data_IF_185877720641
#
_entry.id   IF_185877720641
#
_cell.length_a   1.000
_cell.length_b   1.000
_cell.length_c   1.000
_cell.angle_alpha   90.00
_cell.angle_beta   90.00
_cell.angle_gamma   90.00
#
_symmetry.space_group_name_H-M   'P 1'
#
loop_
_entity.id
_entity.type
_entity.pdbx_description
1 polymer ?
#
# COMPACT_ATOMS: atom_id res chain seq x y z
N UNK A 1 10.51 7.11 -2.85
CA UNK A 1 10.18 6.06 -1.40
C UNK A 1 10.41 7.85 -0.30
N UNK A 2 10.50 7.34 0.76
CA UNK A 2 10.81 8.25 1.68
C UNK A 2 12.53 8.53 1.41
N UNK A 3 13.04 9.06 2.15
CA UNK A 3 13.71 9.50 2.63
C UNK A 3 14.03 11.10 1.88
N UNK A 4 15.67 12.14 2.17
CA UNK A 4 16.02 13.50 1.93
C UNK A 4 16.70 13.38 0.11
N UNK A 5 15.83 14.39 -0.55
CA UNK A 5 15.96 14.34 -1.83
C UNK A 5 16.59 15.77 -1.83
N UNK A 6 17.32 16.20 -3.02
CA UNK A 6 17.65 17.38 -3.27
C UNK A 6 17.40 17.96 -5.03
N UNK A 7 17.09 19.06 -4.87
CA UNK A 7 16.76 19.69 -5.95
C UNK A 7 18.03 20.26 -6.66
N UNK A 8 18.14 20.72 -7.92
CA UNK A 8 19.49 21.37 -8.86
C UNK A 8 18.42 21.86 -10.50
N UNK A 9 18.94 22.70 -10.23
CA UNK A 9 18.21 23.79 -11.34
C UNK A 9 19.47 23.92 -12.43
N UNK A 10 19.19 23.91 -13.50
CA UNK A 10 19.95 24.38 -14.58
C UNK A 10 18.93 25.18 -15.75
N UNK A 11 19.30 26.67 -15.98
CA UNK A 11 19.17 28.19 -16.32
C UNK A 11 19.57 28.18 -17.75
N UNK A 12 18.94 27.55 -19.25
CA UNK A 12 19.44 27.92 -20.24
C UNK A 12 18.61 29.58 -20.79
N UNK A 13 18.76 30.85 -21.45
CA UNK A 13 18.42 31.78 -21.86
C UNK A 13 19.61 32.37 -23.27
N UNK A 14 18.83 32.96 -23.85
CA UNK A 14 19.41 33.63 -25.25
C UNK A 14 21.04 33.50 -24.79
N UNK A 15 21.63 34.07 -23.73
CA UNK A 15 22.89 34.17 -23.83
C UNK A 15 23.81 33.12 -23.44
N UNK A 16 22.94 31.57 -23.24
CA UNK A 16 23.55 30.85 -23.17
C UNK A 16 22.88 30.20 -21.89
N UNK A 17 23.60 28.93 -21.26
CA UNK A 17 23.59 28.10 -20.47
C UNK A 17 24.36 28.04 -18.98
N UNK A 18 23.62 28.10 -17.82
CA UNK A 18 24.55 28.21 -16.94
C UNK A 18 25.61 27.71 -16.58
N UNK A 19 26.62 27.97 -15.84
CA UNK A 19 28.07 27.40 -15.77
C UNK A 19 28.76 27.78 -14.43
N UNK A 20 29.37 27.09 -14.22
CA UNK A 20 30.00 26.93 -12.52
C UNK A 20 28.92 25.89 -11.79
N UNK A 21 28.81 26.51 -10.75
CA UNK A 21 27.83 25.94 -9.37
C UNK A 21 29.03 24.74 -8.45
N UNK A 22 28.91 23.98 -7.61
CA UNK A 22 29.52 23.03 -6.58
C UNK A 22 30.49 22.48 -7.20
N UNK A 23 29.48 22.12 -8.40
CA UNK A 23 30.55 20.54 -9.04
C UNK A 23 30.86 21.32 -10.80
N UNK A 24 30.80 22.41 -10.94
CA UNK A 24 31.32 23.32 -11.90
C UNK A 24 30.88 22.62 -12.86
N UNK A 25 29.60 22.52 -13.30
CA UNK A 25 28.44 21.42 -14.38
C UNK A 25 27.55 22.12 -14.49
N UNK A 26 27.56 22.96 -14.11
CA UNK A 26 26.32 24.66 -14.94
C UNK A 26 24.93 24.64 -13.96
N UNK A 27 25.06 23.00 -13.18
CA UNK A 27 23.60 23.28 -12.53
C UNK A 27 23.42 23.74 -10.72
N UNK A 28 23.08 24.61 -10.13
CA UNK A 28 22.98 24.72 -8.70
C UNK A 28 21.80 24.25 -8.32
N UNK A 29 22.21 23.93 -6.96
CA UNK A 29 20.96 23.48 -6.00
C UNK A 29 21.81 22.40 -4.61
N UNK A 30 20.78 21.30 -4.23
CA UNK A 30 21.13 20.50 -3.62
C UNK A 30 21.82 20.92 -2.10
N UNK A 31 21.91 20.24 -0.71
CA UNK A 31 22.97 20.70 0.39
C UNK A 31 24.48 20.94 0.37
N UNK A 32 24.43 21.98 -0.50
CA UNK A 32 25.94 22.50 -0.70
C UNK A 32 26.01 23.95 -1.28
N UNK A 33 27.18 24.59 -0.67
CA UNK A 33 27.77 25.93 -0.93
C UNK A 33 26.59 27.18 -0.54
N UNK A 34 25.86 27.04 0.89
CA UNK A 34 24.96 27.74 1.40
C UNK A 34 23.77 27.95 0.99
N UNK A 35 23.42 27.26 -0.08
CA UNK A 35 22.08 26.55 -0.53
C UNK A 35 21.69 25.53 0.27
N UNK A 36 19.75 25.28 0.61
CA UNK A 36 19.31 24.28 1.28
C UNK A 36 17.77 23.97 0.39
N UNK A 37 18.48 23.24 -0.62
CA UNK A 37 17.30 23.15 -1.85
C UNK A 37 16.96 21.44 -1.41
N UNK A 38 16.55 21.34 -0.23
CA UNK A 38 16.72 20.15 -0.09
C UNK A 38 14.75 20.00 0.44
N UNK A 39 14.53 18.41 0.32
CA UNK A 39 13.33 17.97 0.71
C UNK A 39 13.11 16.82 1.31
N UNK A 40 12.30 16.32 2.00
CA UNK A 40 12.20 15.26 2.86
C UNK A 40 10.91 14.39 2.44
N UNK A 41 10.69 13.18 2.12
CA UNK A 41 9.68 12.30 2.59
C UNK A 41 9.45 11.35 3.45
N UNK A 42 8.86 11.65 4.65
CA UNK A 42 8.52 10.70 5.65
C UNK A 42 7.48 10.42 6.00
N UNK A 43 6.45 9.82 5.23
CA UNK A 43 5.30 8.87 5.34
C UNK A 43 4.99 7.90 6.19
N UNK A 44 4.90 7.62 6.84
CA UNK A 44 4.51 6.49 7.82
C UNK A 44 3.99 5.36 7.40
N UNK A 45 4.16 4.14 7.84
CA UNK A 45 3.34 3.21 6.70
C UNK A 45 1.98 3.50 7.49
N UNK A 46 1.01 3.06 7.07
CA UNK A 46 -0.55 2.38 7.03
C UNK A 46 -0.85 2.16 8.25
N UNK A 47 -1.85 2.36 9.19
CA UNK A 47 -2.41 1.68 9.79
C UNK A 47 -2.67 -0.16 9.50
N UNK A 48 -2.94 -1.04 10.39
CA UNK A 48 -3.27 -2.25 10.23
C UNK A 48 -5.00 -1.94 9.83
N UNK A 49 -5.85 -2.47 8.76
CA UNK A 49 -7.16 -2.84 8.74
C UNK A 49 -7.83 -3.15 9.92
N UNK A 50 -8.92 -1.75 9.76
CA UNK A 50 -9.52 -1.98 11.15
C UNK A 50 -10.84 -3.90 10.48
N UNK A 51 -10.89 -4.50 11.69
CA UNK A 51 -11.43 -6.02 11.43
C UNK A 51 -12.89 -5.34 11.54
N UNK A 52 -13.36 -4.13 12.10
CA UNK A 52 -14.49 -3.88 12.54
C UNK A 52 -15.22 -3.41 10.89
N UNK A 53 -16.07 -3.68 10.57
CA UNK A 53 -17.15 -3.84 9.36
C UNK A 53 -16.05 -4.64 8.12
N UNK A 54 -15.63 -5.44 8.37
CA UNK A 54 -14.77 -6.26 7.41
C UNK A 54 -15.91 -7.83 7.05
N UNK A 55 -15.75 -8.09 6.36
CA UNK A 55 -16.60 -9.40 5.54
C UNK A 55 -16.41 -10.22 4.67
N UNK A 56 -16.77 -11.14 4.45
CA UNK A 56 -16.35 -12.36 3.45
C UNK A 56 -17.89 -13.35 3.67
N UNK A 57 -17.92 -12.99 1.96
CA UNK A 57 -18.82 -14.08 1.88
C UNK A 57 -18.91 -14.49 0.41
N UNK A 58 -18.57 -16.16 0.49
CA UNK A 58 -18.92 -16.67 -0.55
C UNK A 58 -20.26 -17.36 -1.03
N UNK A 59 -20.66 -17.37 -2.56
CA UNK A 59 -21.33 -17.54 -2.95
C UNK A 59 -21.45 -17.74 -4.63
N UNK A 60 -21.83 -19.00 -4.98
CA UNK A 60 -21.40 -19.14 -6.97
C UNK A 60 -20.02 -19.15 -7.14
N UNK A 61 -19.42 -19.89 -7.01
CA UNK A 61 -17.55 -19.23 -6.86
C UNK A 61 -16.73 -17.86 -7.01
N UNK A 62 -17.62 -17.11 -5.99
CA UNK A 62 -17.31 -15.74 -6.35
C UNK A 62 -16.92 -15.26 -4.35
N UNK A 63 -16.06 -14.84 -4.43
CA UNK A 63 -15.52 -14.26 -2.99
C UNK A 63 -16.35 -12.73 -2.73
N UNK A 64 -17.50 -12.14 -1.97
CA UNK A 64 -17.65 -10.91 -1.74
C UNK A 64 -16.85 -10.47 -0.59
N UNK A 65 -15.92 -9.67 -0.78
CA UNK A 65 -15.31 -9.28 0.72
C UNK A 65 -15.32 -7.99 0.62
N UNK A 66 -15.27 -7.26 2.05
CA UNK A 66 -15.77 -6.09 2.30
C UNK A 66 -14.30 -5.34 3.62
N UNK A 67 -14.08 -3.79 3.60
CA UNK A 67 -13.23 -3.77 4.77
C UNK A 67 -13.24 -2.04 5.03
N UNK A 68 -12.76 -1.43 5.99
CA UNK A 68 -12.75 -0.33 6.22
C UNK A 68 -11.40 0.65 5.69
N UNK A 69 -11.30 1.56 4.98
CA UNK A 69 -9.88 1.64 4.46
C UNK A 69 -8.86 2.55 5.62
N UNK A 70 -8.06 2.88 5.37
CA UNK A 70 -7.09 3.43 6.29
C UNK A 70 -5.92 4.73 5.59
N UNK A 71 -6.34 5.72 6.92
CA UNK A 71 -5.54 6.71 6.32
C UNK A 71 -3.66 6.67 5.48
N UNK A 72 -3.73 7.52 4.11
CA UNK A 72 -2.46 6.93 3.82
C UNK A 72 -2.32 5.60 2.75
N UNK A 73 -3.31 5.30 2.91
CA UNK A 73 -3.54 3.59 2.46
C UNK A 73 -3.95 3.98 0.74
N UNK A 74 -2.81 3.80 -0.15
CA UNK A 74 -3.15 3.68 -1.60
C UNK A 74 -2.95 2.26 -1.95
N UNK A 75 -2.70 1.15 -1.36
CA UNK A 75 -2.20 0.11 -2.16
C UNK A 75 -3.64 -1.27 -0.76
N UNK A 76 -3.39 -2.28 -1.35
CA UNK A 76 -4.10 -2.99 -0.36
C UNK A 76 -3.57 -4.93 -1.08
N UNK A 77 -2.92 -5.21 -0.04
CA UNK A 77 -2.52 -6.73 -0.25
C UNK A 77 -3.66 -7.52 0.24
N UNK A 78 -4.69 -8.31 -0.54
CA UNK A 78 -5.36 -9.44 -0.30
C UNK A 78 -5.44 -10.65 -0.06
N UNK A 79 -5.47 -11.21 0.74
CA UNK A 79 -5.37 -12.87 0.97
C UNK A 79 -6.45 -13.14 1.27
N UNK A 80 -6.83 -14.63 0.22
CA UNK A 80 -7.87 -15.78 0.88
C UNK A 80 -7.32 -17.03 0.69
N UNK A 81 -7.65 -17.77 1.83
CA UNK A 81 -6.79 -19.08 1.94
C UNK A 81 -6.80 -19.46 3.06
N UNK A 82 -6.34 -20.77 3.17
CA UNK A 82 -6.59 -21.77 4.13
C UNK A 82 -5.44 -21.21 5.77
N UNK A 83 -5.84 -21.89 6.96
CA UNK A 83 -4.83 -21.31 7.81
C UNK A 83 -3.27 -21.50 7.13
N UNK A 84 -2.42 -20.56 8.00
CA UNK A 84 -1.08 -21.34 7.30
C UNK A 84 -0.59 -20.46 6.01
N UNK A 85 -1.59 -20.51 5.08
CA UNK A 85 -1.30 -20.55 3.47
C UNK A 85 -1.37 -21.73 2.74
N UNK A 86 -1.48 -23.11 3.90
CA UNK A 86 -1.64 -24.24 3.32
C UNK A 86 -1.83 -24.47 1.30
N UNK A 87 -3.35 -23.89 1.60
CA UNK A 87 -3.95 -23.25 0.06
C UNK A 87 -3.90 -21.67 0.16
N UNK A 88 -3.89 -21.25 -0.66
CA UNK A 88 -3.85 -19.81 -1.16
C UNK A 88 -4.61 -19.89 -2.54
N UNK A 89 -5.82 -19.05 -2.13
CA UNK A 89 -7.08 -18.98 -3.82
C UNK A 89 -6.73 -17.61 -4.35
N UNK A 90 -6.40 -16.27 -3.68
CA UNK A 90 -5.64 -15.26 -3.74
C UNK A 90 -4.46 -14.94 -2.72
N UNK A 91 -3.89 -14.16 -3.73
CA UNK A 91 -3.04 -13.09 -2.66
C UNK A 91 -2.35 -12.14 -4.12
N UNK A 92 -2.66 -11.06 -3.77
CA UNK A 92 -2.56 -9.94 -5.18
C UNK A 92 -2.58 -8.48 -4.38
N UNK A 93 -2.19 -7.52 -4.86
CA UNK A 93 -2.17 -6.26 -4.60
C UNK A 93 -3.37 -5.41 -5.38
N UNK A 94 -4.05 -4.70 -4.73
CA UNK A 94 -5.09 -4.17 -5.63
C UNK A 94 -5.45 -2.36 -4.70
N UNK A 95 -5.22 -1.70 -5.74
CA UNK A 95 -5.40 -0.16 -5.36
C UNK A 95 -6.90 0.34 -5.05
N UNK A 96 -6.53 1.14 -4.03
CA UNK A 96 -7.87 1.50 -3.49
C UNK A 96 -8.83 2.23 -4.30
N UNK A 97 -8.62 2.74 -5.56
CA UNK A 97 -9.33 3.29 -6.17
C UNK A 97 -10.26 2.15 -7.35
N UNK A 98 -9.21 0.81 -7.76
CA UNK A 98 -9.68 -0.24 -7.91
C UNK A 98 -10.71 -0.83 -7.05
N UNK A 99 -11.00 -0.88 -5.40
CA UNK A 99 -11.42 -1.20 -4.29
C UNK A 99 -12.77 -0.06 -3.93
N UNK A 100 -13.19 0.87 -4.56
CA UNK A 100 -13.85 1.98 -4.02
C UNK A 100 -13.70 3.27 -3.15
N UNK A 101 -12.29 2.72 -2.63
CA UNK A 101 -12.19 3.23 -1.25
C UNK A 101 -11.19 4.05 -1.00
N UNK A 102 -10.64 5.02 -2.34
CA UNK A 102 -10.02 6.21 -2.03
C UNK A 102 -10.18 7.07 -1.01
N UNK A 103 -9.54 7.68 -0.34
CA UNK A 103 -9.79 8.70 1.10
C UNK A 103 -10.51 8.14 2.07
N UNK A 104 -9.87 6.84 2.62
CA UNK A 104 -10.74 6.16 3.71
C UNK A 104 -12.05 5.78 3.55
N UNK A 105 -12.79 5.63 2.55
CA UNK A 105 -13.91 4.89 2.34
C UNK A 105 -14.58 3.33 2.72
N UNK A 106 -15.32 2.67 2.22
CA UNK A 106 -15.61 1.72 2.12
C UNK A 106 -14.59 0.60 0.96
N UNK A 107 -13.99 -0.34 1.63
CA UNK A 107 -12.93 -1.04 0.07
C UNK A 107 -14.21 -2.29 0.37
N UNK A 108 -14.22 -2.61 -0.86
CA UNK A 108 -15.17 -3.41 -1.36
C UNK A 108 -14.92 -4.35 -2.92
N UNK A 109 -14.98 -5.49 -3.15
CA UNK A 109 -14.71 -6.44 -4.47
C UNK A 109 -15.03 -7.61 -4.42
N UNK A 110 -15.59 -7.95 -5.62
CA UNK A 110 -15.52 -9.88 -5.77
C UNK A 110 -14.39 -10.39 -6.67
N UNK A 111 -13.82 -11.04 -6.03
CA UNK A 111 -13.11 -11.81 -6.75
C UNK A 111 -13.55 -13.83 -6.80
N UNK A 112 -13.23 -13.55 -8.17
CA UNK A 112 -13.41 -15.20 -8.58
C UNK A 112 -12.52 -16.52 -8.60
N UNK A 113 -12.75 -17.15 -7.31
CA UNK A 113 -12.31 -17.74 -6.63
C UNK A 113 -12.64 -19.32 -6.59
N UNK A 114 -11.82 -20.55 -6.39
CA UNK A 114 -12.06 -21.93 -6.40
C UNK A 114 -12.07 -21.68 -5.18
N UNK A 115 -12.56 -22.14 -3.79
CA UNK A 115 -12.44 -22.28 -2.60
C UNK A 115 -13.38 -24.01 -2.48
N UNK A 116 -12.57 -25.08 -1.96
CA UNK A 116 -13.10 -25.91 -1.93
C UNK A 116 -13.52 -26.33 -0.98
N UNK A 117 -14.42 -27.49 0.39
CA UNK A 117 -14.97 -27.87 1.18
C UNK A 117 -13.91 -27.08 2.27
N UNK A 118 -14.35 -26.59 3.15
CA UNK A 118 -12.98 -26.07 4.38
C UNK A 118 -13.00 -24.69 5.00
N UNK A 119 -12.40 -24.52 5.62
CA UNK A 119 -11.90 -23.08 6.23
C UNK A 119 -11.04 -22.08 5.86
N UNK A 120 -11.24 -20.81 5.60
CA UNK A 120 -11.12 -19.62 4.84
C UNK A 120 -10.89 -18.28 5.43
N UNK A 121 -9.51 -17.70 5.18
CA UNK A 121 -9.25 -16.88 5.99
C UNK A 121 -9.40 -15.78 5.12
N UNK A 122 -9.95 -14.52 4.92
CA UNK A 122 -9.85 -12.78 4.60
C UNK A 122 -8.33 -12.60 5.33
N UNK A 123 -7.40 -12.12 4.67
CA UNK A 123 -6.66 -11.65 5.09
C UNK A 123 -6.28 -10.27 4.71
N UNK A 124 -6.18 -8.91 5.00
CA UNK A 124 -5.95 -7.37 4.35
C UNK A 124 -4.52 -6.99 4.49
N UNK A 125 -3.70 -6.51 4.32
CA UNK A 125 -2.66 -5.44 4.39
C UNK A 125 -3.17 -4.39 3.45
N UNK A 126 -2.22 -3.21 4.76
CA UNK A 126 -2.47 -1.89 3.61
C UNK A 126 -0.77 -1.32 3.64
N UNK A 127 -1.10 -0.77 2.13
CA UNK A 127 0.14 -0.53 1.84
C UNK A 127 0.12 1.51 0.93
N UNK A 128 1.21 2.00 1.62
CA UNK A 128 0.73 3.33 1.11
C UNK A 128 2.63 4.39 0.70
N UNK A 129 2.50 5.41 0.76
CA UNK A 129 4.03 5.59 0.73
C UNK A 129 5.01 5.44 1.27
N UNK A 130 4.56 5.22 2.76
CA UNK A 130 5.62 5.01 3.91
C UNK A 130 5.74 3.56 3.80
N UNK A 131 5.36 2.69 2.88
CA UNK A 131 5.51 1.22 3.11
C UNK A 131 4.33 0.68 3.61
N UNK A 132 4.50 -0.66 4.25
CA UNK A 132 3.15 -1.42 4.63
C UNK A 132 4.30 -1.78 6.07
N UNK A 133 3.26 -2.46 7.31
CA UNK A 133 3.38 -2.94 8.21
C UNK A 133 4.04 -4.20 7.89
N UNK A 134 5.12 -4.48 8.86
CA UNK A 134 5.73 -5.95 8.52
C UNK A 134 5.41 -6.00 9.77
N UNK A 135 4.72 -5.87 10.69
CA UNK A 135 4.60 -6.61 12.33
C UNK A 135 3.15 -6.14 12.84
N UNK A 136 2.88 -6.44 13.93
CA UNK A 136 1.40 -6.62 14.07
C UNK A 136 0.46 -7.72 13.40
N UNK A 137 -0.72 -7.33 13.65
CA UNK A 137 -2.61 -8.26 13.31
C UNK A 137 -1.52 -9.45 14.05
N UNK A 138 -3.05 -10.97 13.51
CA UNK A 138 -3.27 -12.07 14.93
C UNK A 138 -1.66 -12.28 14.65
N UNK A 139 -0.76 -12.62 13.58
CA UNK A 139 0.48 -13.72 13.66
C UNK A 139 1.34 -12.62 13.48
N UNK A 140 1.63 -11.29 13.68
CA UNK A 140 2.80 -10.35 13.71
C UNK A 140 3.07 -10.36 12.33
N UNK A 141 2.73 -10.18 11.14
CA UNK A 141 3.27 -10.25 9.70
C UNK A 141 2.62 -8.57 8.89
N UNK A 142 1.79 -8.27 9.67
CA UNK A 142 1.07 -6.83 8.87
C UNK A 142 -0.10 -6.96 8.35
N UNK A 143 -0.73 -8.19 8.62
CA UNK A 143 -2.15 -8.52 7.50
C UNK A 143 -2.85 -8.46 8.96
N UNK A 144 -4.19 -7.86 9.08
CA UNK A 144 -5.04 -8.28 9.77
C UNK A 144 -5.88 -9.62 8.95
N UNK A 145 -6.58 -10.45 10.29
CA UNK A 145 -6.99 -11.70 9.80
C UNK A 145 -8.91 -11.46 10.00
N UNK A 146 -9.37 -11.53 9.31
CA UNK A 146 -11.19 -11.98 9.66
C UNK A 146 -10.92 -13.05 10.10
N UNK A 147 -11.64 -12.81 11.36
CA UNK A 147 -12.30 -13.97 12.36
C UNK A 147 -13.50 -13.92 12.91
N UNK A 148 -14.40 -15.17 12.77
CA UNK A 148 -13.72 -16.68 13.13
C UNK A 148 -13.43 -16.84 11.40
N UNK A 149 -12.61 -17.96 10.81
CA UNK A 149 -12.78 -18.21 9.18
C UNK A 149 -14.26 -18.42 8.96
N UNK A 150 -14.34 -18.39 7.45
CA UNK A 150 -15.69 -18.93 6.54
C UNK A 150 -15.40 -20.17 6.29
N UNK A 151 -16.28 -20.93 6.59
CA UNK A 151 -16.55 -22.63 6.37
C UNK A 151 -17.42 -22.42 5.35
N UNK A 152 -16.78 -23.47 4.31
CA UNK A 152 -17.35 -23.59 3.16
C UNK A 152 -18.11 -25.05 3.32
N UNK A 153 -18.77 -25.80 3.15
CA UNK A 153 -19.57 -27.12 3.14
C UNK A 153 -19.10 -28.44 2.18
#
# INVERSE_FOLDING_TARGET
ANGTYEAYVYACGAGGCSTGGVYNNGWGGGNQGGSNATFTYNYAAPDLVPTTGMTFVYANGAAQVSWTGVEGASWYQVFIGTYGGAYTAYLQWRTSDELGCADMGTCSTIFEVNLPPGDYYLAVQSAGPGGWQTTGGLINNGFQVLEPPLTIP
#
